data_IF_215721322904
#
_entry.id   IF_215721322904
#
_cell.length_a   1.000
_cell.length_b   1.000
_cell.length_c   1.000
_cell.angle_alpha   90.00
_cell.angle_beta   90.00
_cell.angle_gamma   90.00
#
_symmetry.space_group_name_H-M   'P 1'
#
loop_
_entity.id
_entity.type
_entity.pdbx_description
1 polymer ?
#
# COMPACT_ATOMS: atom_id res chain seq x y z
N UNK A 1 19.24 18.97 -13.41
CA UNK A 1 18.29 18.50 -13.33
C UNK A 1 18.33 16.90 -13.33
N UNK A 2 18.10 16.57 -11.99
CA UNK A 2 18.61 14.57 -11.54
C UNK A 2 17.13 14.49 -12.18
N UNK A 3 17.24 13.21 -13.33
CA UNK A 3 16.18 12.40 -13.75
C UNK A 3 16.55 11.79 -12.17
N UNK A 4 14.97 10.76 -11.35
CA UNK A 4 15.62 9.55 -10.29
C UNK A 4 15.66 8.31 -11.06
N UNK A 5 17.09 7.89 -10.71
CA UNK A 5 17.28 6.78 -11.46
C UNK A 5 16.31 5.68 -10.92
N UNK A 6 16.12 5.00 -12.07
CA UNK A 6 15.04 3.98 -11.96
C UNK A 6 15.23 2.69 -10.64
N UNK A 7 15.50 3.24 -9.54
CA UNK A 7 15.96 2.12 -8.48
C UNK A 7 14.55 2.20 -7.46
N UNK A 8 13.41 1.86 -7.55
CA UNK A 8 12.33 1.37 -6.22
C UNK A 8 11.77 2.75 -6.01
N UNK A 9 10.93 2.86 -6.57
CA UNK A 9 10.03 3.90 -6.70
C UNK A 9 8.86 3.87 -5.45
N UNK A 10 8.29 2.58 -5.70
CA UNK A 10 7.33 1.89 -4.32
C UNK A 10 7.94 2.07 -3.11
N UNK A 11 9.07 1.41 -3.07
CA UNK A 11 9.96 1.56 -1.76
C UNK A 11 10.07 2.92 -1.07
N UNK A 12 10.88 4.28 -2.64
CA UNK A 12 11.02 5.27 -2.05
C UNK A 12 9.80 6.30 -1.54
N UNK A 13 8.18 5.66 -2.01
CA UNK A 13 7.22 6.13 -1.31
C UNK A 13 6.86 5.70 -0.03
N UNK A 14 6.46 4.58 -0.27
CA UNK A 14 6.88 4.25 1.29
C UNK A 14 7.59 4.49 2.69
N UNK A 15 9.07 4.59 1.91
CA UNK A 15 9.84 5.10 3.15
C UNK A 15 9.09 6.60 3.64
N UNK A 16 8.38 7.30 2.88
CA UNK A 16 7.44 8.38 2.96
C UNK A 16 6.76 8.27 3.78
N UNK A 17 5.25 7.05 3.55
CA UNK A 17 4.11 6.77 4.24
C UNK A 17 4.26 6.54 5.35
N UNK A 18 5.16 5.45 5.79
CA UNK A 18 5.06 4.94 6.72
C UNK A 18 5.97 5.26 8.20
N UNK A 19 5.92 6.76 8.08
CA UNK A 19 6.84 7.13 8.93
C UNK A 19 5.99 8.46 9.49
N UNK A 20 4.69 8.23 8.86
CA UNK A 20 3.54 9.21 10.03
C UNK A 20 1.90 8.04 10.12
N UNK A 21 1.47 8.46 10.66
CA UNK A 21 0.36 8.43 11.20
C UNK A 21 -0.73 7.90 9.19
N UNK A 22 -1.70 6.82 9.05
CA UNK A 22 -1.89 6.80 7.91
C UNK A 22 -2.95 7.53 7.31
N UNK A 23 -3.87 7.89 8.33
CA UNK A 23 -4.49 8.93 8.01
C UNK A 23 -4.23 10.45 8.06
N UNK A 24 -2.76 10.34 8.02
CA UNK A 24 -2.20 11.88 7.76
C UNK A 24 -0.80 11.85 6.65
N UNK A 25 -1.04 10.53 5.72
CA UNK A 25 0.04 10.32 4.89
C UNK A 25 0.06 11.72 3.81
N UNK A 26 1.29 11.43 3.59
CA UNK A 26 1.51 12.61 2.22
C UNK A 26 0.69 12.17 1.14
N UNK A 27 -0.05 13.12 -0.01
CA UNK A 27 -1.05 12.87 -0.50
C UNK A 27 -0.14 12.12 -1.97
N UNK A 28 1.21 12.72 -2.59
CA UNK A 28 1.86 12.70 -3.40
C UNK A 28 2.42 11.26 -3.29
N UNK A 29 3.42 10.87 -2.35
CA UNK A 29 3.49 9.44 -2.11
C UNK A 29 2.58 8.34 -1.73
N UNK A 30 1.34 8.71 -1.49
CA UNK A 30 0.17 7.72 -1.31
C UNK A 30 -0.48 7.34 -2.81
N UNK A 31 -0.28 8.94 -3.38
CA UNK A 31 -0.33 8.16 -5.00
C UNK A 31 0.47 7.52 -6.09
N UNK A 32 1.63 8.13 -5.76
CA UNK A 32 3.09 7.50 -6.31
C UNK A 32 3.06 6.16 -5.91
N UNK A 33 2.84 5.78 -4.15
CA UNK A 33 2.58 3.98 -4.22
C UNK A 33 1.64 3.09 -4.89
N UNK A 34 0.48 3.85 -5.05
CA UNK A 34 -0.67 3.31 -5.68
C UNK A 34 -0.76 2.71 -6.99
N UNK A 35 -0.02 3.66 -7.59
CA UNK A 35 0.41 4.08 -9.46
C UNK A 35 1.02 3.21 -9.05
N UNK A 36 2.53 2.95 -8.40
CA UNK A 36 3.44 2.01 -8.57
C UNK A 36 3.01 0.02 -8.45
N UNK A 37 1.89 0.12 -7.46
CA UNK A 37 1.22 -1.23 -7.99
C UNK A 37 0.34 -1.50 -8.86
N UNK A 38 -0.21 -0.41 -9.07
CA UNK A 38 -1.48 -0.89 -10.12
C UNK A 38 -1.08 -0.48 -11.68
N UNK A 39 -0.58 0.60 -11.73
CA UNK A 39 -0.10 0.19 -13.64
C UNK A 39 1.55 0.41 -13.60
N UNK A 40 2.43 0.19 -13.05
CA UNK A 40 4.13 0.00 -13.47
C UNK A 40 4.25 -1.77 -13.91
N UNK A 41 5.33 -2.00 -14.49
CA UNK A 41 5.66 -3.22 -14.89
C UNK A 41 6.63 -3.90 -13.53
N UNK A 42 7.05 -2.52 -12.55
CA UNK A 42 7.66 -2.80 -11.80
C UNK A 42 8.11 -3.79 -10.82
N UNK A 43 8.80 -4.62 -10.85
CA UNK A 43 9.24 -6.07 -9.75
C UNK A 43 8.91 -5.64 -8.47
N UNK A 44 7.51 -6.13 -7.98
CA UNK A 44 7.12 -6.06 -6.32
C UNK A 44 7.85 -6.43 -5.89
N UNK A 45 8.56 -7.15 -5.87
CA UNK A 45 9.46 -8.28 -4.93
C UNK A 45 10.51 -7.72 -4.92
N UNK A 46 11.27 -6.65 -5.95
CA UNK A 46 12.57 -6.42 -5.85
C UNK A 46 11.84 -4.98 -4.94
N UNK A 47 10.88 -4.34 -4.91
CA UNK A 47 10.68 -3.19 -4.47
C UNK A 47 10.37 -3.48 -3.12
N UNK A 48 10.07 -4.48 -2.56
CA UNK A 48 9.34 -4.85 -1.05
C UNK A 48 10.49 -5.61 -0.69
N UNK A 49 11.69 -5.79 -1.04
CA UNK A 49 12.72 -6.52 -0.25
C UNK A 49 13.49 -4.92 0.01
N UNK A 50 13.59 -4.09 -1.22
CA UNK A 50 14.30 -2.94 -1.04
C UNK A 50 14.03 -2.27 0.19
N UNK A 51 12.65 -2.52 0.49
CA UNK A 51 12.10 -1.13 1.68
C UNK A 51 12.39 -2.29 2.82
N UNK A 52 11.97 -3.28 2.79
CA UNK A 52 12.44 -4.45 4.66
C UNK A 52 13.84 -4.33 4.68
N UNK A 53 14.64 -4.27 3.56
CA UNK A 53 16.15 -4.06 3.82
C UNK A 53 16.48 -2.95 4.77
N UNK A 54 15.93 -1.87 4.97
CA UNK A 54 16.20 -0.67 5.23
C UNK A 54 14.97 -0.17 6.52
N UNK A 55 13.71 -1.01 6.85
CA UNK A 55 13.00 -1.04 7.57
C UNK A 55 12.27 -1.84 8.29
N UNK A 56 13.13 -1.88 9.46
CA UNK A 56 12.88 -2.91 10.82
C UNK A 56 12.20 -2.53 11.54
N UNK A 57 11.23 -1.66 11.99
CA UNK A 57 10.56 -0.80 12.92
C UNK A 57 9.06 -1.83 12.82
N UNK A 58 8.43 -2.40 13.60
CA UNK A 58 7.12 -3.12 13.42
C UNK A 58 5.80 -2.43 12.59
N UNK A 59 5.45 -1.44 13.41
CA UNK A 59 4.65 -0.21 12.93
C UNK A 59 4.84 0.41 11.47
N UNK A 60 6.35 -0.11 11.12
CA UNK A 60 6.59 0.65 9.50
C UNK A 60 6.38 -0.53 8.73
N UNK A 61 6.74 -1.53 8.94
CA UNK A 61 6.48 -2.80 8.49
C UNK A 61 4.84 -3.14 8.06
N UNK A 62 4.45 -3.19 9.15
CA UNK A 62 3.08 -3.25 9.30
C UNK A 62 1.98 -2.27 8.34
N UNK A 63 2.09 -0.58 9.10
CA UNK A 63 2.03 0.40 7.80
C UNK A 63 2.05 0.11 6.46
N UNK A 64 3.11 -0.16 5.89
CA UNK A 64 3.86 -0.88 4.52
C UNK A 64 2.75 -2.13 3.68
N UNK A 65 3.04 -3.37 4.77
CA UNK A 65 2.01 -4.41 4.25
C UNK A 65 0.14 -4.04 4.54
N UNK A 66 0.13 -3.43 5.27
CA UNK A 66 -1.35 -2.49 5.17
C UNK A 66 -1.65 -2.03 4.04
N UNK A 67 -0.72 -1.07 3.13
CA UNK A 67 -1.10 -0.10 2.62
C UNK A 67 -0.86 -0.84 1.15
N UNK A 68 -0.46 -2.22 0.95
CA UNK A 68 0.09 -2.90 -0.58
C UNK A 68 -1.60 -3.64 -0.33
N UNK A 69 -1.66 -4.50 0.85
CA UNK A 69 -2.93 -5.14 0.84
C UNK A 69 -4.04 -3.80 0.16
N UNK A 70 -4.27 -3.10 0.98
CA UNK A 70 -5.04 -2.33 0.65
C UNK A 70 -5.42 -1.70 -0.87
N UNK A 71 -4.27 -1.29 -1.57
CA UNK A 71 -4.04 -1.14 -3.13
C UNK A 71 -4.80 -2.37 -3.90
N UNK A 72 -5.21 -3.63 -3.40
CA UNK A 72 -5.90 -5.11 -4.11
C UNK A 72 -7.25 -4.35 -4.21
N UNK A 73 -7.25 -3.78 -3.12
CA UNK A 73 -9.16 -3.71 -2.90
C UNK A 73 -9.81 -2.27 -3.97
N UNK A 74 -9.01 -1.92 -5.04
CA UNK A 74 -9.51 -0.96 -5.59
C UNK A 74 -10.04 -1.20 -6.95
N UNK A 75 -10.92 -1.39 -7.60
CA UNK A 75 -11.15 -1.72 -8.85
C UNK A 75 -10.85 -1.76 -10.32
N UNK A 76 -9.71 -0.83 -10.03
CA UNK A 76 -8.92 -0.52 -11.04
C UNK A 76 -7.57 -1.25 -11.29
N UNK A 77 -7.02 -2.18 -10.21
CA UNK A 77 -5.84 -3.44 -10.37
C UNK A 77 -6.14 -4.87 -11.12
N UNK A 78 -5.36 -4.76 -11.68
CA UNK A 78 -5.49 -6.24 -12.49
C UNK A 78 -5.41 -7.15 -11.81
N UNK A 79 -6.03 -8.74 -12.09
CA UNK A 79 -5.75 -9.97 -11.62
C UNK A 79 -4.52 -10.24 -10.94
N UNK A 80 -3.51 -10.00 -12.17
CA UNK A 80 -2.13 -10.22 -12.51
C UNK A 80 -1.73 -9.28 -11.03
N UNK A 81 -2.11 -8.24 -10.76
CA UNK A 81 -1.16 -7.16 -9.92
C UNK A 81 -1.25 -8.00 -8.48
N UNK A 82 -2.79 -8.19 -8.29
CA UNK A 82 -3.60 -8.60 -7.30
C UNK A 82 -2.54 -10.05 -6.78
N UNK A 83 -2.66 -11.00 -8.00
CA UNK A 83 -1.39 -11.95 -7.46
C UNK A 83 -0.21 -11.92 -6.86
N UNK A 84 0.40 -10.89 -7.78
CA UNK A 84 1.52 -10.23 -7.19
C UNK A 84 1.82 -9.59 -6.12
N UNK A 85 1.06 -8.96 -5.74
CA UNK A 85 0.70 -8.42 -4.59
C UNK A 85 0.91 -9.08 -3.38
N UNK A 86 -0.25 -10.33 -3.55
CA UNK A 86 -0.24 -11.17 -2.21
C UNK A 86 1.00 -11.90 -2.49
N UNK A 87 1.63 -12.62 -3.11
CA UNK A 87 2.93 -13.42 -3.43
C UNK A 87 3.31 -12.56 -2.49
N UNK A 88 4.15 -11.01 -2.99
CA UNK A 88 4.84 -9.96 -2.00
C UNK A 88 4.56 -10.24 -0.54
N UNK A 89 3.15 -10.20 0.01
CA UNK A 89 2.94 -9.34 1.45
C UNK A 89 3.40 -10.82 2.38
N UNK A 90 3.55 -12.10 1.60
CA UNK A 90 4.42 -13.40 2.15
C UNK A 90 6.01 -12.76 3.28
N UNK A 91 6.36 -11.73 2.13
CA UNK A 91 7.37 -11.15 3.08
C UNK A 91 7.49 -10.43 4.23
N UNK A 92 6.56 -9.78 4.17
CA UNK A 92 5.88 -9.01 5.30
C UNK A 92 5.36 -10.07 6.81
N UNK A 93 4.49 -11.52 5.89
CA UNK A 93 4.50 -11.97 7.14
C UNK A 93 5.56 -12.92 7.85
N UNK A 94 6.76 -12.86 6.99
CA UNK A 94 7.82 -13.42 7.97
C UNK A 94 8.59 -12.41 8.75
N UNK A 95 8.47 -11.23 8.79
CA UNK A 95 9.08 -10.10 9.40
C UNK A 95 8.04 -9.37 10.54
N UNK A 96 6.93 -9.61 10.90
CA UNK A 96 5.92 -9.34 11.46
C UNK A 96 5.43 -10.72 11.73
N UNK A 97 5.67 -10.67 13.50
CA UNK A 97 4.72 -11.44 14.38
C UNK A 97 3.63 -11.39 14.41
N UNK A 98 2.50 -11.87 13.60
CA UNK A 98 0.83 -11.40 13.31
C UNK A 98 0.51 -11.83 14.78
N UNK A 99 0.11 -10.50 15.47
CA UNK A 99 -0.41 -10.56 17.14
C UNK A 99 -1.76 -11.03 16.54
N UNK A 100 -1.60 -12.49 17.78
CA UNK A 100 -3.29 -13.16 17.13
C UNK A 100 -4.41 -11.93 17.43
N UNK A 101 -5.15 -11.21 16.65
CA UNK A 101 -5.90 -10.59 16.10
C UNK A 101 -7.44 -10.90 17.93
N UNK A 102 -7.12 -10.31 19.42
CA UNK A 102 -7.69 -10.00 20.01
C UNK A 102 -9.07 -9.89 19.45
N UNK A 103 -10.21 -10.62 18.68
CA UNK A 103 -11.83 -10.53 18.55
C UNK A 103 -12.42 -9.14 19.87
N UNK A 104 -12.03 -7.35 19.48
CA UNK A 104 -12.87 -6.48 20.09
C UNK A 104 -14.32 -6.53 19.46
N UNK A 105 -15.20 -6.95 21.38
CA UNK A 105 -16.21 -7.36 21.37
C UNK A 105 -17.51 -5.96 20.69
N UNK A 106 -18.19 -6.01 19.75
CA UNK A 106 -19.19 -5.24 19.03
C UNK A 106 -18.84 -3.39 19.63
N UNK A 107 -18.21 -3.17 18.49
CA UNK A 107 -17.73 -1.50 18.27
C UNK A 107 -18.85 -1.03 17.61
N UNK A 108 -19.81 0.37 18.11
CA UNK A 108 -20.80 1.28 17.92
C UNK A 108 -20.61 1.45 16.30
N UNK A 109 -21.40 1.07 15.97
CA UNK A 109 -21.72 1.76 14.10
C UNK A 109 -20.47 3.08 13.99
N UNK A 110 -20.23 4.21 14.68
CA UNK A 110 -19.90 5.05 14.47
C UNK A 110 -18.39 5.02 14.57
N UNK A 111 -17.72 3.69 14.74
CA UNK A 111 -16.58 3.40 14.64
C UNK A 111 -16.01 2.42 13.99
N UNK A 112 -16.70 2.53 12.79
CA UNK A 112 -16.33 1.56 11.34
C UNK A 112 -14.85 1.65 11.60
N UNK A 113 -13.80 0.78 12.18
CA UNK A 113 -12.24 0.85 12.16
C UNK A 113 -12.13 0.22 10.86
N UNK A 114 -11.29 0.09 10.04
CA UNK A 114 -10.80 -0.42 9.02
C UNK A 114 -10.24 -1.79 9.86
N UNK A 115 -11.24 -2.71 9.21
CA UNK A 115 -10.96 -3.88 9.07
C UNK A 115 -9.25 -4.80 9.31
N UNK A 116 -8.86 -3.81 7.67
CA UNK A 116 -8.35 -4.66 7.09
C UNK A 116 -7.10 -4.03 8.30
N UNK A 117 -6.85 -2.64 8.63
CA UNK A 117 -5.65 -1.80 9.61
C UNK A 117 -5.81 -3.11 10.80
N UNK A 118 -7.17 -3.36 11.50
CA UNK A 118 -6.95 -3.76 12.76
C UNK A 118 -6.09 -5.35 12.39
N UNK A 119 -6.84 -6.08 11.22
CA UNK A 119 -5.89 -7.31 10.78
C UNK A 119 -4.34 -7.14 10.63
N UNK A 120 -3.87 -5.86 10.49
CA UNK A 120 -2.41 -5.67 10.39
C UNK A 120 -2.11 -5.53 11.71
N UNK A 121 -2.47 -5.20 12.68
CA UNK A 121 -2.58 -4.63 13.76
C UNK A 121 -2.42 -3.18 14.18
N UNK A 122 -3.22 -2.50 13.18
CA UNK A 122 -3.00 -0.70 13.50
C UNK A 122 -3.81 -0.66 14.01
N UNK A 123 -3.46 0.52 14.53
CA UNK A 123 -4.87 1.37 15.03
C UNK A 123 -5.57 2.26 14.11
N UNK A 124 -4.47 2.14 12.93
CA UNK A 124 -5.43 3.51 12.08
C UNK A 124 -5.25 2.93 10.75
N UNK A 125 -6.01 3.50 9.84
CA UNK A 125 -5.81 3.37 8.25
C UNK A 125 -6.15 3.99 7.54
N UNK A 126 -5.80 4.51 6.07
CA UNK A 126 -6.18 5.80 5.49
C UNK A 126 -6.93 6.90 5.99
N UNK A 127 -8.33 6.08 6.14
CA UNK A 127 -9.61 7.26 6.84
C UNK A 127 -10.03 7.80 5.23
N UNK A 128 -9.94 9.50 5.19
CA UNK A 128 -10.26 10.21 4.17
C UNK A 128 -9.05 10.09 3.19
N UNK A 129 -7.96 9.77 3.61
CA UNK A 129 -6.97 9.68 2.75
C UNK A 129 -6.97 8.76 1.48
N UNK A 130 -7.86 8.01 1.50
CA UNK A 130 -8.12 6.98 0.78
C UNK A 130 -9.10 8.21 -0.25
N UNK A 131 -9.51 8.90 -0.34
CA UNK A 131 -10.82 9.79 -1.37
C UNK A 131 -8.99 10.35 -2.40
N UNK A 132 -8.24 10.52 -2.24
CA UNK A 132 -7.29 11.17 -2.61
C UNK A 132 -6.65 10.24 -4.07
N UNK A 133 -6.97 8.91 -3.74
CA UNK A 133 -6.93 7.99 -5.20
C UNK A 133 -8.03 7.73 -5.75
N UNK A 134 -9.19 8.13 -5.57
CA UNK A 134 -10.61 7.81 -6.30
C UNK A 134 -10.10 8.40 -8.04
N UNK A 135 -9.38 9.46 -8.01
CA UNK A 135 -9.12 10.06 -9.41
C UNK A 135 -8.68 8.83 -10.10
N UNK A 136 -7.41 8.50 -10.11
CA UNK A 136 -7.01 7.12 -10.50
C UNK A 136 -7.86 6.03 -10.57
N UNK A 137 -8.74 5.81 -10.41
CA UNK A 137 -9.40 4.73 -10.66
C UNK A 137 -10.65 4.41 -12.19
N UNK A 138 -10.82 5.43 -12.42
CA UNK A 138 -11.00 5.80 -13.77
C UNK A 138 -10.86 4.92 -14.88
N UNK A 139 -12.24 4.25 -15.65
CA UNK A 139 -11.84 3.90 -16.73
C UNK A 139 -10.57 4.45 -17.52
N UNK A 140 -10.90 5.74 -17.61
CA UNK A 140 -10.37 6.62 -18.54
C UNK A 140 -8.98 7.15 -18.29
N UNK A 141 -8.45 7.19 -17.13
CA UNK A 141 -7.18 6.65 -16.47
C UNK A 141 -6.29 5.64 -17.25
N UNK A 142 -7.22 4.49 -16.39
CA UNK A 142 -6.69 3.18 -16.54
C UNK A 142 -6.06 3.05 -18.31
N UNK A 143 -7.12 3.80 -19.27
CA UNK A 143 -6.61 3.60 -20.29
C UNK A 143 -5.96 4.25 -21.29
N UNK A 144 -5.61 5.40 -20.32
CA UNK A 144 -4.11 6.40 -21.03
C UNK A 144 -3.41 5.88 -20.24
N UNK A 145 -2.76 5.06 -18.86
CA UNK A 145 -2.10 4.38 -18.57
C UNK A 145 -1.61 3.12 -19.63
N UNK A 146 -2.18 2.42 -19.83
CA UNK A 146 -1.95 1.36 -20.97
C UNK A 146 -1.71 1.57 -22.28
N UNK A 147 -2.46 3.06 -22.78
CA UNK A 147 -1.20 3.65 -24.02
C UNK A 147 -0.25 3.75 -23.82
N UNK A 148 0.22 4.53 -22.30
CA UNK A 148 1.85 4.76 -22.61
C UNK A 148 2.92 4.06 -21.88
N UNK A 149 2.65 2.49 -22.00
CA UNK A 149 3.27 1.59 -21.37
C UNK A 149 3.15 0.62 -22.83
N UNK A 150 2.18 0.56 -23.43
CA UNK A 150 2.42 -0.33 -24.89
C UNK A 150 3.12 0.28 -25.93
#
# INVERSE_FOLDING_TARGET
MTKPRNGHVLSAALDTLVKSPLNQADDAALVSAAKAVWYTNANLESEVTAFLSRHSAEIEVRRAGYLLERFTRFACVSDSRVLETFNVLELFAFTTSKQDVKLQAVTPLRLRRDELADSWGLSEGLGLKAQTLMPFQTRHYEAEQRSTIS
#
